data_IF_913048564592
#
_entry.id   IF_913048564592
#
_cell.length_a   1.000
_cell.length_b   1.000
_cell.length_c   1.000
_cell.angle_alpha   90.00
_cell.angle_beta   90.00
_cell.angle_gamma   90.00
#
_symmetry.space_group_name_H-M   'P 1'
#
loop_
_entity.id
_entity.type
_entity.pdbx_description
1 polymer ?
#
# COMPACT_ATOMS: atom_id res chain seq x y z
N UNK A 1 -29.70 -33.94 17.34
CA UNK A 1 -28.70 -32.62 17.15
C UNK A 1 -28.27 -32.29 18.06
N UNK A 2 -26.97 -31.96 18.40
CA UNK A 2 -26.47 -31.32 19.59
C UNK A 2 -26.73 -29.88 19.35
N UNK A 3 -27.44 -28.65 19.72
CA UNK A 3 -27.02 -27.64 18.96
C UNK A 3 -25.68 -27.07 19.84
N UNK A 4 -24.84 -26.29 18.76
CA UNK A 4 -23.55 -25.33 19.46
C UNK A 4 -24.30 -24.88 20.41
N UNK A 5 -23.01 -24.48 21.73
CA UNK A 5 -23.50 -23.87 22.56
C UNK A 5 -23.27 -22.55 22.21
N UNK A 6 -23.74 -21.71 23.25
CA UNK A 6 -23.47 -20.28 23.50
C UNK A 6 -22.30 -19.39 23.26
N UNK A 7 -21.08 -19.83 23.75
CA UNK A 7 -19.96 -19.84 24.02
C UNK A 7 -19.51 -20.53 22.87
N UNK A 8 -19.16 -21.37 22.00
CA UNK A 8 -18.76 -21.84 20.86
C UNK A 8 -19.68 -21.11 19.47
N UNK A 9 -20.60 -20.53 19.91
CA UNK A 9 -20.72 -19.46 18.27
C UNK A 9 -20.43 -18.19 19.11
N UNK A 10 -20.07 -17.78 19.51
CA UNK A 10 -19.25 -16.36 20.16
C UNK A 10 -17.83 -16.17 19.69
N UNK A 11 -17.48 -17.20 20.06
CA UNK A 11 -15.82 -17.87 19.66
C UNK A 11 -15.54 -18.02 18.25
N UNK A 12 -16.89 -18.38 17.47
CA UNK A 12 -16.57 -18.58 16.09
C UNK A 12 -16.79 -17.49 15.11
N UNK A 13 -17.85 -16.36 16.27
CA UNK A 13 -17.93 -14.92 15.70
C UNK A 13 -17.16 -14.15 15.99
N UNK A 14 -16.40 -14.28 17.09
CA UNK A 14 -14.90 -13.53 17.00
C UNK A 14 -13.86 -13.67 16.16
N UNK A 15 -13.75 -15.21 15.55
CA UNK A 15 -12.64 -15.62 14.88
C UNK A 15 -12.71 -15.34 13.12
N UNK A 16 -14.41 -15.23 13.41
CA UNK A 16 -14.49 -14.82 11.58
C UNK A 16 -14.52 -13.21 11.74
N UNK A 17 -14.61 -12.40 12.62
CA UNK A 17 -14.10 -11.08 12.84
C UNK A 17 -12.94 -10.80 12.81
N UNK A 18 -11.92 -11.57 13.11
CA UNK A 18 -10.50 -11.42 13.13
C UNK A 18 -10.05 -11.97 12.06
N UNK A 19 -10.62 -13.10 11.14
CA UNK A 19 -10.13 -12.95 9.71
C UNK A 19 -10.35 -12.28 8.98
N UNK A 20 -11.66 -11.46 8.49
CA UNK A 20 -12.40 -10.55 8.20
C UNK A 20 -11.35 -9.34 8.78
N UNK A 21 -11.21 -8.85 9.42
CA UNK A 21 -10.17 -7.55 9.73
C UNK A 21 -8.48 -7.70 9.22
N UNK A 22 -8.55 -9.23 10.14
CA UNK A 22 -7.08 -9.37 9.00
C UNK A 22 -6.96 -9.75 7.02
N UNK A 23 -7.95 -9.89 7.02
CA UNK A 23 -8.17 -9.95 5.50
C UNK A 23 -8.12 -8.39 5.03
N UNK A 24 -8.53 -7.82 5.77
CA UNK A 24 -9.14 -5.78 5.21
C UNK A 24 -7.76 -5.59 5.41
N UNK A 25 -7.01 -5.87 6.60
CA UNK A 25 -5.46 -5.79 6.99
C UNK A 25 -4.63 -6.36 5.77
N UNK A 26 -4.83 -7.32 5.37
CA UNK A 26 -3.78 -8.08 3.44
C UNK A 26 -4.07 -7.23 2.94
N UNK A 27 -5.61 -6.65 2.59
CA UNK A 27 -5.69 -6.31 1.25
C UNK A 27 -4.99 -4.50 1.34
N UNK A 28 -3.98 -4.47 2.16
CA UNK A 28 -3.72 -3.03 2.49
C UNK A 28 -2.32 -2.57 1.57
N UNK A 29 -1.57 -3.63 0.94
CA UNK A 29 -0.40 -3.86 0.22
C UNK A 29 -0.40 -4.73 -0.98
N UNK A 30 -1.01 -4.65 -2.02
CA UNK A 30 -1.08 -5.58 -3.51
C UNK A 30 -0.16 -5.56 -3.77
N UNK A 31 0.80 -7.06 -3.73
CA UNK A 31 1.86 -7.20 -5.28
C UNK A 31 1.55 -7.27 -6.25
N UNK A 32 2.20 -6.43 -7.15
CA UNK A 32 2.16 -6.40 -8.73
C UNK A 32 2.53 -8.03 -9.01
N UNK A 33 1.88 -8.93 -9.82
CA UNK A 33 2.17 -10.15 -10.61
C UNK A 33 4.03 -9.59 -11.30
N UNK A 34 5.03 -10.58 -10.71
CA UNK A 34 5.94 -10.62 -11.31
C UNK A 34 7.38 -10.55 -9.96
N UNK A 35 8.33 -10.78 -10.67
CA UNK A 35 9.64 -11.40 -9.69
C UNK A 35 9.65 -10.13 -8.58
N UNK A 36 9.69 -8.80 -9.31
CA UNK A 36 9.72 -7.83 -8.95
C UNK A 36 8.56 -6.99 -7.06
N UNK A 37 9.68 -6.34 -6.21
CA UNK A 37 9.04 -5.67 -5.24
C UNK A 37 8.03 -4.45 -5.32
N UNK A 38 7.35 -4.67 -6.33
CA UNK A 38 6.38 -3.72 -6.93
C UNK A 38 5.22 -3.95 -6.08
N UNK A 39 4.12 -2.65 -5.62
CA UNK A 39 3.31 -2.86 -4.94
C UNK A 39 2.17 -1.75 -5.11
N UNK A 40 0.65 -2.08 -4.65
CA UNK A 40 -0.01 -0.95 -4.94
C UNK A 40 -1.40 -0.60 -3.85
N UNK A 41 -1.34 0.49 -3.29
CA UNK A 41 -2.30 0.38 -2.23
C UNK A 41 -3.14 1.92 -2.27
N UNK A 42 -4.01 1.85 -1.50
CA UNK A 42 -4.27 3.64 -0.74
C UNK A 42 -3.37 4.00 0.21
N UNK A 43 -3.58 5.58 0.63
CA UNK A 43 -2.62 5.96 1.32
C UNK A 43 -2.54 5.70 2.98
N UNK A 44 -3.42 4.94 3.32
CA UNK A 44 -3.25 4.14 4.87
C UNK A 44 -2.28 3.24 5.05
N UNK A 45 -1.85 2.21 3.73
CA UNK A 45 -0.73 1.67 3.38
C UNK A 45 0.89 1.78 5.03
N UNK A 46 1.00 2.96 4.38
CA UNK A 46 2.05 4.44 5.12
C UNK A 46 2.00 4.33 6.39
N UNK A 47 0.85 3.80 7.19
CA UNK A 47 0.52 4.08 8.69
C UNK A 47 1.32 2.83 9.22
N UNK A 48 1.48 1.42 8.16
CA UNK A 48 2.22 0.41 8.71
C UNK A 48 3.32 -0.15 7.79
N UNK A 49 4.37 0.79 9.23
CA UNK A 49 5.82 0.66 8.78
C UNK A 49 6.77 -0.43 8.67
N UNK A 50 6.00 -1.61 9.58
CA UNK A 50 6.58 -2.88 9.74
C UNK A 50 5.92 -3.80 8.64
N UNK A 51 4.64 -3.53 7.67
CA UNK A 51 4.66 -4.34 6.73
C UNK A 51 5.46 -3.81 5.38
N UNK A 52 5.48 -2.49 5.35
CA UNK A 52 6.92 -1.98 4.73
C UNK A 52 7.80 -2.79 4.55
N UNK A 53 8.88 -2.51 5.57
CA UNK A 53 9.95 -2.81 5.96
C UNK A 53 9.77 -4.27 5.56
N UNK A 54 9.16 -5.45 5.57
CA UNK A 54 8.85 -6.61 5.49
C UNK A 54 8.71 -7.07 4.05
N UNK A 55 8.03 -6.13 3.42
CA UNK A 55 7.75 -5.86 1.62
C UNK A 55 9.24 -5.37 1.37
N UNK A 56 10.08 -4.86 1.58
CA UNK A 56 11.08 -4.61 0.95
C UNK A 56 11.09 -3.01 0.37
N UNK A 57 9.99 -2.36 0.92
CA UNK A 57 10.03 -1.05 0.28
C UNK A 57 10.76 0.52 0.70
N UNK A 58 10.92 0.79 -0.17
CA UNK A 58 12.21 1.57 0.01
C UNK A 58 12.09 2.92 -0.66
N UNK A 59 10.97 2.99 -1.91
CA UNK A 59 10.58 3.99 -2.48
C UNK A 59 8.80 4.37 -2.66
N UNK A 60 8.38 5.03 -2.40
CA UNK A 60 6.91 5.57 -2.66
C UNK A 60 6.99 6.18 -4.08
N UNK A 61 5.70 5.56 -4.85
CA UNK A 61 4.88 6.94 -5.55
C UNK A 61 3.77 7.30 -4.88
N UNK A 62 3.49 8.77 -5.32
CA UNK A 62 2.09 9.18 -4.98
C UNK A 62 1.46 9.51 -6.02
N UNK A 63 0.35 8.97 -5.62
CA UNK A 63 -0.64 9.85 -7.07
C UNK A 63 -1.80 11.00 -6.26
N UNK A 64 -1.41 12.08 -5.58
CA UNK A 64 -2.45 12.24 -4.67
C UNK A 64 -1.70 14.07 -4.27
N UNK A 65 -2.59 14.83 -4.54
CA UNK A 65 -2.10 16.36 -4.22
C UNK A 65 -1.41 16.22 -2.47
N UNK A 66 -0.64 16.14 -1.88
CA UNK A 66 -0.40 16.57 -0.75
C UNK A 66 0.84 16.84 -0.02
N UNK A 67 1.59 17.17 0.86
CA UNK A 67 2.88 17.39 1.08
C UNK A 67 3.36 16.36 2.40
N UNK A 68 4.46 15.48 1.91
CA UNK A 68 4.89 14.47 2.64
C UNK A 68 5.71 14.75 3.84
N UNK A 69 6.38 15.80 3.18
CA UNK A 69 7.59 15.91 4.77
C UNK A 69 6.93 16.42 5.70
N UNK A 70 5.26 16.52 5.53
CA UNK A 70 4.54 17.17 7.07
C UNK A 70 3.96 15.82 7.47
N UNK A 71 4.38 14.65 6.96
CA UNK A 71 4.21 12.90 7.45
C UNK A 71 4.82 12.59 8.25
N UNK A 72 5.32 11.82 9.53
CA UNK A 72 6.19 11.66 10.21
C UNK A 72 6.29 10.19 10.44
N UNK A 73 7.43 9.84 9.67
CA UNK A 73 7.82 8.08 9.30
C UNK A 73 8.13 7.87 7.42
N UNK A 74 7.24 9.45 7.03
CA UNK A 74 8.11 9.07 5.77
C UNK A 74 9.35 9.51 5.27
N UNK A 75 9.83 10.32 6.16
CA UNK A 75 11.36 10.77 5.67
C UNK A 75 12.34 9.40 5.11
N UNK A 76 12.16 7.96 5.82
CA UNK A 76 12.68 6.75 5.54
C UNK A 76 12.64 6.67 4.30
N UNK A 77 11.89 6.98 3.48
CA UNK A 77 11.45 6.33 2.04
C UNK A 77 12.33 7.86 0.90
N UNK A 78 12.57 7.64 -0.24
CA UNK A 78 12.64 7.85 -1.48
C UNK A 78 11.43 7.99 -1.78
N UNK A 79 10.93 9.44 -2.57
CA UNK A 79 9.45 9.78 -3.24
C UNK A 79 9.64 10.18 -4.23
N UNK A 80 8.48 10.04 -4.82
CA UNK A 80 8.12 10.57 -6.42
C UNK A 80 6.40 11.04 -6.05
N UNK A 81 6.32 11.98 -5.95
CA UNK A 81 5.65 12.56 -5.62
C UNK A 81 4.79 13.60 -7.18
N UNK A 82 2.89 12.80 -7.56
CA UNK A 82 2.66 13.27 -8.38
C UNK A 82 1.33 14.12 -7.98
N UNK A 83 1.22 15.57 -8.34
CA UNK A 83 0.31 16.23 -7.44
C UNK A 83 -1.14 16.41 -8.41
N UNK A 84 -2.03 15.49 -8.74
CA UNK A 84 -3.01 15.28 -9.27
C UNK A 84 -4.30 14.91 -8.02
N UNK A 85 -5.29 14.73 -8.61
CA UNK A 85 -6.77 14.71 -8.13
C UNK A 85 -7.38 14.02 -8.98
N UNK A 86 -8.08 12.52 -8.66
CA UNK A 86 -8.48 11.50 -9.44
C UNK A 86 -9.90 12.70 -9.63
N UNK A 87 -9.76 13.00 -10.94
CA UNK A 87 -10.44 14.16 -11.66
C UNK A 87 -10.51 13.46 -13.20
N UNK A 88 -11.36 13.78 -14.29
CA UNK A 88 -11.32 13.10 -15.56
C UNK A 88 -10.93 14.42 -16.51
N UNK A 89 -10.32 15.32 -16.07
CA UNK A 89 -9.46 16.15 -16.74
C UNK A 89 -7.93 16.61 -16.38
N UNK A 90 -7.60 15.57 -15.58
CA UNK A 90 -6.16 15.71 -14.98
C UNK A 90 -5.27 14.98 -15.90
N UNK A 91 -4.14 15.26 -16.07
CA UNK A 91 -3.48 14.95 -17.19
C UNK A 91 -2.43 13.76 -16.71
N UNK A 92 -2.56 12.74 -16.42
CA UNK A 92 -1.74 12.21 -15.95
C UNK A 92 -0.46 10.83 -16.70
N UNK A 93 -0.86 11.29 -17.92
CA UNK A 93 -0.06 10.31 -19.27
C UNK A 93 1.42 11.38 -19.48
N UNK A 94 1.82 12.94 -18.99
CA UNK A 94 2.51 13.82 -18.60
C UNK A 94 3.55 13.41 -17.56
N UNK A 95 3.17 12.78 -16.57
CA UNK A 95 3.80 11.88 -15.46
C UNK A 95 4.41 10.84 -15.79
N UNK A 96 4.27 9.95 -16.84
CA UNK A 96 4.33 8.66 -17.03
C UNK A 96 6.51 8.34 -17.06
N UNK A 97 6.66 9.13 -18.09
CA UNK A 97 8.14 9.23 -18.07
C UNK A 97 9.27 9.56 -16.63
N UNK A 98 8.35 10.33 -16.37
CA UNK A 98 9.61 10.88 -14.97
C UNK A 98 9.19 9.05 -14.18
N UNK A 99 7.50 9.27 -13.51
CA UNK A 99 7.53 7.79 -12.31
C UNK A 99 7.91 6.49 -12.82
N UNK A 100 7.70 6.39 -14.35
CA UNK A 100 8.33 4.76 -14.81
C UNK A 100 10.61 4.93 -14.84
N UNK A 101 10.64 6.18 -15.11
CA UNK A 101 11.88 6.14 -14.86
C UNK A 101 12.45 6.01 -13.28
N UNK A 102 11.32 6.48 -12.36
CA UNK A 102 11.66 6.47 -10.90
C UNK A 102 11.64 4.82 -10.40
N UNK A 103 10.58 4.42 -10.90
CA UNK A 103 10.28 3.05 -10.60
C UNK A 103 11.52 2.12 -11.33
N UNK A 104 11.60 2.46 -12.44
CA UNK A 104 13.35 0.96 -12.88
C UNK A 104 14.24 1.48 -11.87
N UNK A 105 14.57 2.72 -11.85
CA UNK A 105 16.22 3.08 -11.04
C UNK A 105 15.90 2.50 -9.36
N UNK A 106 14.94 3.02 -8.81
CA UNK A 106 14.13 1.68 -7.34
C UNK A 106 14.42 0.51 -7.69
N UNK A 107 13.68 -0.11 -8.68
CA UNK A 107 13.97 -2.01 -8.77
C UNK A 107 15.48 -2.15 -9.02
N UNK A 108 15.86 -1.59 -10.39
CA UNK A 108 17.11 -2.10 -10.48
C UNK A 108 18.23 -1.82 -9.54
N UNK A 109 18.07 -0.82 -8.36
CA UNK A 109 18.86 -0.43 -7.22
C UNK A 109 18.72 -1.59 -6.35
N UNK A 110 17.71 -3.11 -6.41
CA UNK A 110 17.58 -3.94 -5.53
C UNK A 110 16.07 -3.05 -4.85
N UNK A 111 15.58 -1.86 -4.58
CA UNK A 111 14.35 -1.60 -3.71
C UNK A 111 13.24 -2.05 -4.32
N UNK A 112 12.36 -1.94 -3.48
CA UNK A 112 10.27 -1.86 -3.56
C UNK A 112 9.93 -0.65 -3.45
N UNK A 113 9.07 -0.99 -4.26
CA UNK A 113 8.14 0.41 -4.87
C UNK A 113 6.70 0.01 -4.43
N UNK A 114 6.15 0.91 -3.51
CA UNK A 114 4.85 1.30 -3.25
C UNK A 114 4.32 2.32 -4.03
N UNK A 115 3.28 2.05 -4.75
CA UNK A 115 2.40 3.20 -5.61
C UNK A 115 1.46 3.04 -4.62
N UNK A 116 1.03 4.62 -4.57
CA UNK A 116 -0.21 4.73 -3.64
C UNK A 116 -1.22 5.91 -4.28
N UNK A 117 -2.78 6.11 -3.99
CA UNK A 117 -3.23 7.24 -3.85
C UNK A 117 -3.98 7.51 -2.73
#
# INVERSE_FOLDING_TARGET
>A
MKGIGDAELANFREQQRREEVDRVLEMSVAKVPGDEKLYVSGVFALRRPQALREAGVTHIVSALRFNYKETKGWENYTHCNVQIDDMDDENIIEHFPRVVQFIKLALGGGGGVLIHW
#
